data_IF_935521664489
#
_entry.id   IF_935521664489
#
_cell.length_a   1.000
_cell.length_b   1.000
_cell.length_c   1.000
_cell.angle_alpha   90.00
_cell.angle_beta   90.00
_cell.angle_gamma   90.00
#
_symmetry.space_group_name_H-M   'P 1'
#
loop_
_entity.id
_entity.type
_entity.pdbx_description
1 polymer ?
#
# COMPACT_ATOMS: atom_id res chain seq x y z
N UNK A 1 21.71 4.06 -22.01
CA UNK A 1 21.59 5.13 -21.18
C UNK A 1 23.03 6.41 -20.64
N UNK A 2 23.80 5.67 -20.02
CA UNK A 2 25.10 5.92 -19.54
C UNK A 2 26.09 6.32 -21.26
N UNK A 3 26.57 5.57 -21.94
CA UNK A 3 26.91 5.68 -23.19
C UNK A 3 26.38 7.26 -23.44
N UNK A 4 25.23 6.99 -24.21
CA UNK A 4 24.47 8.25 -24.52
C UNK A 4 24.45 9.58 -23.63
N UNK A 5 25.30 9.48 -22.62
CA UNK A 5 24.98 10.59 -21.36
C UNK A 5 24.30 11.52 -21.16
N UNK A 6 22.68 10.05 -21.39
CA UNK A 6 21.55 10.46 -20.43
C UNK A 6 21.29 10.38 -18.87
N UNK A 7 22.32 9.46 -18.37
CA UNK A 7 21.93 9.29 -16.82
C UNK A 7 23.97 9.54 -16.25
N UNK A 8 24.08 9.66 -15.60
CA UNK A 8 25.23 9.72 -15.04
C UNK A 8 25.35 9.16 -13.33
N UNK A 9 26.17 8.56 -13.26
CA UNK A 9 26.48 7.61 -11.63
C UNK A 9 26.29 9.00 -10.89
N UNK A 10 25.89 8.88 -9.33
CA UNK A 10 26.13 9.56 -8.32
C UNK A 10 26.20 9.08 -7.43
N UNK A 11 27.44 9.64 -6.21
CA UNK A 11 27.96 8.87 -5.41
C UNK A 11 28.12 9.65 -4.69
N UNK A 12 27.95 9.24 -2.96
CA UNK A 12 27.96 10.39 -1.96
C UNK A 12 27.65 9.41 -0.68
N UNK A 13 28.31 9.75 0.00
CA UNK A 13 28.15 9.29 1.95
C UNK A 13 27.51 7.91 1.55
N UNK A 14 28.14 6.91 0.64
CA UNK A 14 28.26 5.20 0.76
C UNK A 14 26.64 5.35 0.03
N UNK A 15 26.08 5.93 -0.50
CA UNK A 15 25.19 5.55 -1.95
C UNK A 15 25.12 6.32 -2.90
N UNK A 16 25.07 4.86 -3.78
CA UNK A 16 25.07 5.14 -5.06
C UNK A 16 23.93 4.73 -5.92
N UNK A 17 23.50 5.78 -6.44
CA UNK A 17 22.51 6.32 -7.27
C UNK A 17 22.69 6.40 -8.62
N UNK A 18 21.71 7.01 -10.00
CA UNK A 18 21.44 7.14 -11.00
C UNK A 18 20.83 8.87 -11.00
N UNK A 19 21.32 9.12 -11.80
CA UNK A 19 20.57 10.85 -12.22
C UNK A 19 20.30 11.20 -13.70
N UNK A 20 19.56 11.79 -13.59
CA UNK A 20 19.28 12.27 -15.19
C UNK A 20 20.19 13.61 -15.36
N UNK A 21 20.48 13.48 -16.40
CA UNK A 21 21.49 14.56 -17.22
C UNK A 21 20.31 15.88 -17.03
N UNK A 22 21.21 16.76 -17.59
CA UNK A 22 19.75 18.11 -17.91
C UNK A 22 19.68 17.62 -19.47
N UNK A 23 20.37 17.39 -20.04
CA UNK A 23 19.79 16.45 -21.93
C UNK A 23 18.72 16.20 -21.89
N UNK A 24 18.79 14.85 -20.41
CA UNK A 24 18.03 14.32 -20.99
C UNK A 24 16.53 14.42 -20.02
N UNK A 25 16.51 15.41 -18.98
CA UNK A 25 15.49 15.94 -18.50
C UNK A 25 14.72 16.44 -19.98
N UNK A 26 15.37 17.77 -20.84
CA UNK A 26 14.89 18.71 -21.53
C UNK A 26 14.52 17.45 -22.77
N UNK A 27 14.89 16.42 -23.05
CA UNK A 27 14.20 15.37 -23.94
C UNK A 27 13.02 14.93 -23.30
N UNK A 28 12.75 14.61 -22.30
CA UNK A 28 11.66 14.33 -21.63
C UNK A 28 10.62 15.24 -21.86
N UNK A 29 10.82 16.23 -21.07
CA UNK A 29 9.82 17.51 -21.08
C UNK A 29 9.30 17.48 -22.46
N UNK A 30 10.40 17.80 -23.75
CA UNK A 30 10.19 17.86 -24.70
C UNK A 30 9.27 16.83 -25.67
N UNK A 31 9.34 15.72 -24.94
CA UNK A 31 8.48 14.79 -25.68
C UNK A 31 7.08 14.34 -24.58
N UNK A 32 6.75 14.81 -23.79
CA UNK A 32 5.77 14.73 -22.93
C UNK A 32 5.28 15.60 -21.44
N UNK A 33 5.40 16.92 -21.77
CA UNK A 33 5.72 18.16 -20.29
C UNK A 33 4.81 17.38 -19.74
N UNK A 34 3.71 17.62 -19.57
CA UNK A 34 2.55 17.02 -19.05
C UNK A 34 3.15 15.92 -18.35
N UNK A 35 3.01 14.87 -19.00
CA UNK A 35 3.60 13.44 -17.98
C UNK A 35 4.77 14.25 -17.21
N UNK A 36 5.93 14.52 -17.60
CA UNK A 36 7.30 15.21 -16.97
C UNK A 36 7.27 15.96 -15.30
N UNK A 37 6.38 17.34 -15.93
CA UNK A 37 6.78 18.42 -15.40
C UNK A 37 6.69 17.90 -13.67
N UNK A 38 6.11 17.33 -12.96
CA UNK A 38 6.08 17.45 -12.15
C UNK A 38 7.22 16.34 -11.06
N UNK A 39 7.85 15.69 -11.80
CA UNK A 39 9.11 14.91 -11.60
C UNK A 39 10.13 15.80 -11.60
N UNK A 40 9.99 16.38 -12.92
CA UNK A 40 11.53 17.00 -13.35
C UNK A 40 11.98 18.26 -13.47
N UNK A 41 10.63 19.27 -12.95
CA UNK A 41 10.98 20.66 -12.82
C UNK A 41 10.76 21.13 -11.05
N UNK A 42 11.87 22.26 -10.86
CA UNK A 42 11.46 22.83 -9.71
C UNK A 42 13.17 22.47 -8.96
N UNK A 43 13.25 23.31 -7.68
CA UNK A 43 13.90 23.08 -7.06
C UNK A 43 14.70 21.62 -6.18
N UNK A 44 14.06 20.34 -6.58
CA UNK A 44 13.65 19.12 -5.86
C UNK A 44 14.84 18.32 -5.87
N UNK A 45 15.61 18.41 -7.30
CA UNK A 45 16.41 17.60 -7.76
C UNK A 45 18.00 18.19 -7.47
N UNK A 46 17.89 19.27 -8.03
CA UNK A 46 19.11 20.05 -7.07
C UNK A 46 19.42 20.26 -5.46
N UNK A 47 18.86 19.80 -4.53
CA UNK A 47 18.76 20.11 -3.42
C UNK A 47 19.35 18.64 -2.74
N UNK A 48 18.32 17.40 -3.96
CA UNK A 48 18.79 15.90 -4.07
C UNK A 48 20.20 15.66 -3.78
N UNK A 49 20.67 16.18 -4.17
CA UNK A 49 22.42 15.98 -4.47
C UNK A 49 23.10 16.53 -3.35
N UNK A 50 22.69 17.41 -2.49
CA UNK A 50 23.25 18.10 -0.86
C UNK A 50 22.40 17.39 0.30
N UNK A 51 21.17 17.02 -0.09
CA UNK A 51 20.50 16.61 1.10
C UNK A 51 21.15 15.30 2.15
N UNK A 52 20.63 15.39 3.55
CA UNK A 52 20.72 14.38 4.21
C UNK A 52 20.90 13.04 3.66
N UNK A 53 21.61 11.94 4.24
CA UNK A 53 21.56 10.49 3.49
C UNK A 53 20.17 10.07 3.99
N UNK A 54 19.93 10.18 4.86
CA UNK A 54 18.25 9.72 5.48
C UNK A 54 16.93 10.16 4.66
N UNK A 55 17.37 11.47 3.94
CA UNK A 55 16.38 11.89 3.11
C UNK A 55 16.86 11.52 1.47
N UNK A 56 17.64 11.03 1.29
CA UNK A 56 17.67 11.06 0.12
C UNK A 56 17.45 9.25 -0.21
N UNK A 57 17.75 8.66 1.08
CA UNK A 57 17.35 7.37 1.34
C UNK A 57 15.61 7.03 1.16
N UNK A 58 14.81 8.00 1.91
CA UNK A 58 13.45 7.94 1.49
C UNK A 58 13.16 8.05 0.23
N UNK A 59 13.63 9.26 -0.42
CA UNK A 59 13.51 9.45 -2.11
C UNK A 59 13.68 7.93 -2.75
N UNK A 60 14.53 7.15 -2.33
CA UNK A 60 14.94 6.06 -3.28
C UNK A 60 13.70 4.85 -3.04
N UNK A 61 13.62 4.69 -1.50
CA UNK A 61 12.46 4.09 -0.87
C UNK A 61 11.37 4.16 -2.15
N UNK A 62 10.78 6.02 -2.22
CA UNK A 62 9.34 6.58 -2.65
C UNK A 62 9.59 5.89 -4.21
N UNK A 63 11.19 5.67 -4.88
CA UNK A 63 11.25 5.54 -5.91
C UNK A 63 10.60 4.21 -6.51
N UNK A 64 10.95 2.92 -5.39
CA UNK A 64 10.69 1.53 -5.06
C UNK A 64 9.12 1.49 -5.14
N UNK A 65 8.26 2.27 -4.20
CA UNK A 65 6.88 2.11 -4.58
C UNK A 65 6.47 2.63 -5.80
N UNK A 66 6.87 3.83 -6.66
CA UNK A 66 6.56 4.23 -7.76
C UNK A 66 6.77 2.96 -9.02
N UNK A 67 7.85 2.12 -8.89
CA UNK A 67 8.03 1.16 -9.65
C UNK A 67 6.87 -0.07 -8.95
N UNK A 68 6.84 -0.39 -7.68
CA UNK A 68 5.80 -1.71 -7.85
C UNK A 68 3.90 -0.68 -7.93
N UNK A 69 3.58 0.19 -8.35
CA UNK A 69 2.53 0.80 -8.47
C UNK A 69 2.61 0.44 -10.28
N UNK A 70 3.70 0.75 -10.94
CA UNK A 70 4.13 1.01 -11.97
C UNK A 70 3.33 -0.76 -12.80
N UNK A 71 4.90 -1.73 -12.23
CA UNK A 71 4.46 -3.23 -12.40
C UNK A 71 3.70 -3.44 -12.11
N UNK A 72 2.54 -3.12 -11.49
CA UNK A 72 1.28 -3.17 -11.24
C UNK A 72 0.22 -3.04 -12.37
N UNK A 73 0.53 -1.93 -13.23
CA UNK A 73 0.04 -1.85 -14.20
C UNK A 73 -0.87 -0.28 -13.44
N UNK A 74 -0.77 -0.02 -12.67
CA UNK A 74 -1.32 1.29 -12.14
C UNK A 74 -1.39 2.83 -12.81
N UNK A 75 -1.71 3.44 -13.24
CA UNK A 75 -1.57 4.90 -13.55
C UNK A 75 -1.13 5.88 -12.63
N UNK A 76 -0.13 6.84 -12.75
CA UNK A 76 0.33 7.73 -11.85
C UNK A 76 1.18 9.24 -12.32
N UNK A 77 0.97 9.11 -13.38
CA UNK A 77 1.40 10.35 -14.64
C UNK A 77 0.03 11.47 -15.06
N UNK A 78 0.40 12.54 -14.63
CA UNK A 78 -0.66 13.04 -15.27
C UNK A 78 -1.83 13.23 -16.22
N UNK A 79 -0.57 12.92 -17.30
CA UNK A 79 -1.42 12.50 -18.72
C UNK A 79 -1.92 11.38 -18.83
N UNK A 80 -1.69 10.13 -17.51
CA UNK A 80 -2.95 9.00 -17.64
C UNK A 80 -4.02 9.30 -17.15
N UNK A 81 -4.50 10.27 -16.65
CA UNK A 81 -5.54 10.36 -15.23
C UNK A 81 -5.64 11.68 -15.05
N UNK A 82 -7.07 11.75 -14.99
CA UNK A 82 -8.13 12.99 -14.66
C UNK A 82 -7.50 13.53 -13.58
N UNK A 83 -7.45 15.06 -13.38
CA UNK A 83 -7.05 15.80 -12.88
C UNK A 83 -8.40 15.88 -11.40
N UNK A 84 -8.26 15.19 -10.33
CA UNK A 84 -9.61 15.46 -9.49
C UNK A 84 -9.34 16.34 -8.49
N UNK A 85 -8.55 16.43 -8.52
CA UNK A 85 -7.85 17.30 -7.16
C UNK A 85 -7.26 18.91 -7.29
N UNK A 86 -8.56 19.82 -7.88
CA UNK A 86 -8.21 21.05 -8.15
C UNK A 86 -9.21 21.70 -7.64
N UNK A 87 -9.15 22.99 -7.15
CA UNK A 87 -9.80 23.77 -6.15
C UNK A 87 -11.18 24.49 -7.82
N UNK A 88 -12.17 24.08 -7.90
CA UNK A 88 -12.80 25.06 -9.00
C UNK A 88 -13.02 24.20 -9.98
N UNK A 89 -13.54 22.34 -9.70
CA UNK A 89 -13.72 21.65 -10.67
C UNK A 89 -14.61 21.89 -11.97
N UNK A 90 -13.92 22.02 -12.76
CA UNK A 90 -14.13 21.40 -13.98
C UNK A 90 -13.36 19.98 -14.25
N UNK A 91 -13.39 19.10 -13.37
CA UNK A 91 -13.02 17.93 -13.03
C UNK A 91 -12.84 16.69 -14.21
N UNK A 92 -12.16 16.23 -14.76
CA UNK A 92 -12.05 15.27 -15.93
C UNK A 92 -13.30 14.25 -15.18
N UNK A 93 -14.05 13.72 -16.15
CA UNK A 93 -15.03 12.54 -15.56
C UNK A 93 -14.36 11.36 -15.29
N UNK A 94 -13.79 11.35 -14.05
CA UNK A 94 -13.68 10.00 -13.23
C UNK A 94 -14.56 8.95 -13.22
N UNK A 95 -14.56 7.51 -13.73
CA UNK A 95 -15.85 6.72 -13.89
C UNK A 95 -15.12 5.58 -13.38
N UNK A 96 -15.91 4.67 -12.53
CA UNK A 96 -15.17 3.56 -12.05
C UNK A 96 -14.60 2.66 -12.89
N UNK A 97 -15.00 2.91 -14.36
CA UNK A 97 -13.96 2.12 -15.14
C UNK A 97 -12.67 2.55 -16.06
N UNK A 98 -12.10 3.72 -15.02
CA UNK A 98 -10.81 4.41 -15.00
C UNK A 98 -9.94 4.05 -14.00
N UNK A 99 -10.65 2.98 -13.40
CA UNK A 99 -10.02 2.91 -11.74
C UNK A 99 -9.31 1.30 -12.20
N UNK A 100 -7.92 1.16 -11.59
CA UNK A 100 -7.08 1.51 -10.31
C UNK A 100 -6.44 2.80 -10.84
N UNK A 101 -6.15 4.16 -10.09
CA UNK A 101 -5.37 5.31 -10.33
C UNK A 101 -4.69 5.55 -8.97
N UNK A 102 -3.55 6.14 -8.89
CA UNK A 102 -2.45 6.92 -7.99
C UNK A 102 -2.75 8.02 -8.06
N UNK A 103 -3.02 8.91 -7.20
CA UNK A 103 -3.02 10.72 -6.98
C UNK A 103 -1.87 10.69 -6.04
N UNK A 104 -0.39 11.01 -6.12
CA UNK A 104 0.46 11.75 -5.13
C UNK A 104 0.31 12.17 -4.05
N UNK A 105 0.54 12.53 -2.69
CA UNK A 105 0.39 13.61 -1.63
C UNK A 105 0.95 14.89 -2.30
N UNK A 106 0.73 14.85 -3.19
CA UNK A 106 1.51 16.75 -3.40
C UNK A 106 0.19 17.09 -4.54
N UNK A 107 -0.84 16.08 -4.63
CA UNK A 107 -1.73 16.57 -5.96
C UNK A 107 -2.94 16.89 -4.98
N UNK A 108 -2.98 16.68 -3.74
CA UNK A 108 -4.05 16.35 -2.42
C UNK A 108 -3.84 17.82 -1.28
N UNK A 109 -2.74 17.25 -0.85
CA UNK A 109 -2.66 17.42 0.28
C UNK A 109 -2.71 19.36 0.61
N UNK A 110 -2.55 20.17 -0.65
CA UNK A 110 -3.06 21.58 -0.45
C UNK A 110 -4.56 21.55 -0.48
N UNK A 111 -5.58 20.92 -0.41
CA UNK A 111 -6.47 21.53 -1.29
C UNK A 111 -7.80 21.42 0.42
N UNK A 112 -7.96 22.87 0.37
CA UNK A 112 -9.03 23.29 0.92
C UNK A 112 -8.43 23.52 2.90
N UNK A 113 -9.58 24.07 3.47
CA UNK A 113 -9.59 24.38 4.77
C UNK A 113 -8.66 23.16 5.82
N UNK A 114 -8.23 22.14 5.36
CA UNK A 114 -7.75 21.06 5.92
C UNK A 114 -6.49 20.42 5.63
N UNK A 115 -6.15 21.04 4.44
CA UNK A 115 -4.73 21.44 4.15
C UNK A 115 -3.37 21.12 5.25
N UNK A 116 -3.89 22.32 5.94
CA UNK A 116 -2.29 22.72 7.07
C UNK A 116 -2.52 21.39 8.26
N UNK A 117 -3.59 20.80 8.52
CA UNK A 117 -3.99 19.96 9.34
C UNK A 117 -3.32 17.95 8.60
N UNK A 118 -3.71 18.09 7.60
CA UNK A 118 -3.14 16.68 6.88
C UNK A 118 -1.62 16.72 5.97
N UNK A 119 -1.26 18.21 6.62
CA UNK A 119 0.19 18.69 5.83
C UNK A 119 1.15 17.31 6.20
N UNK A 120 1.18 17.31 7.29
CA UNK A 120 2.38 16.42 7.88
C UNK A 120 2.00 14.92 8.21
N UNK A 121 0.70 14.68 7.75
CA UNK A 121 0.98 12.80 7.41
C UNK A 121 1.77 12.34 6.63
N UNK A 122 2.43 11.12 6.59
CA UNK A 122 3.23 10.27 5.94
C UNK A 122 2.72 9.55 5.02
N UNK A 123 1.48 9.97 4.11
CA UNK A 123 1.16 9.45 2.80
C UNK A 123 1.91 9.48 1.63
N UNK A 124 2.25 8.86 0.68
CA UNK A 124 2.35 9.31 -0.53
C UNK A 124 1.95 9.59 -1.06
N UNK A 125 0.29 9.29 -0.97
CA UNK A 125 -0.49 9.15 -1.70
C UNK A 125 -2.17 8.62 -1.76
N UNK A 126 -3.05 8.64 -2.67
CA UNK A 126 -4.02 7.66 -2.83
C UNK A 126 -3.99 6.89 -3.62
N UNK A 127 -4.52 5.44 -3.61
CA UNK A 127 -4.57 4.74 -4.90
C UNK A 127 -6.15 4.60 -4.60
N UNK A 128 -6.80 4.83 -5.62
CA UNK A 128 -8.19 4.91 -5.77
C UNK A 128 -8.66 3.12 -6.78
N UNK A 129 -8.95 2.38 -6.09
CA UNK A 129 -9.64 1.16 -6.34
C UNK A 129 -11.22 0.72 -6.85
N UNK A 130 -11.36 0.24 -7.19
CA UNK A 130 -13.23 0.29 -7.86
C UNK A 130 -13.75 0.05 -6.39
N UNK A 131 -13.70 -0.29 -5.62
CA UNK A 131 -14.38 -0.99 -4.54
C UNK A 131 -14.32 0.11 -3.11
N UNK A 132 -12.50 0.73 -3.35
CA UNK A 132 -12.35 1.55 -1.72
C UNK A 132 -11.64 2.14 -2.22
N UNK A 133 -10.79 2.97 -1.63
CA UNK A 133 -9.73 4.19 -1.29
C UNK A 133 -8.93 3.73 -0.51
N UNK A 134 -7.23 3.23 -0.79
CA UNK A 134 -6.01 2.94 0.27
C UNK A 134 -5.44 4.51 0.07
N UNK A 135 -5.31 4.99 1.43
CA UNK A 135 -3.62 5.59 1.74
C UNK A 135 -2.55 5.33 1.82
N UNK A 136 -1.66 5.64 0.82
CA UNK A 136 -0.70 4.75 0.78
C UNK A 136 1.28 5.22 1.29
N UNK A 137 1.27 4.24 2.63
CA UNK A 137 2.38 4.56 2.99
C UNK A 137 3.63 4.28 2.87
N UNK A 138 5.10 4.43 2.67
CA UNK A 138 6.17 3.82 2.46
C UNK A 138 6.87 3.89 4.03
N UNK A 139 7.00 2.93 4.17
CA UNK A 139 7.91 2.55 5.62
C UNK A 139 9.58 2.51 5.27
N UNK A 140 9.64 2.23 3.95
CA UNK A 140 11.17 1.75 3.82
C UNK A 140 11.38 0.48 4.20
N UNK A 141 12.97 0.56 5.30
CA UNK A 141 13.16 -0.91 6.40
C UNK A 141 13.00 -0.25 7.74
N UNK A 142 11.96 0.44 7.99
CA UNK A 142 11.81 0.40 9.26
C UNK A 142 10.61 0.97 9.91
N UNK A 143 10.03 0.96 11.18
CA UNK A 143 8.50 1.65 11.55
C UNK A 143 8.43 3.00 11.22
N UNK A 144 7.54 3.61 10.61
CA UNK A 144 7.32 4.74 10.09
C UNK A 144 7.25 5.72 11.46
N UNK A 145 6.82 6.77 11.47
CA UNK A 145 6.99 7.87 12.33
C UNK A 145 5.31 7.99 12.02
N UNK A 146 4.80 7.72 13.07
CA UNK A 146 2.81 8.11 13.01
C UNK A 146 2.69 8.83 13.79
N UNK A 147 1.43 9.29 13.33
CA UNK A 147 0.80 10.40 14.05
C UNK A 147 -0.85 10.56 14.30
N UNK A 148 -1.71 9.41 14.86
CA UNK A 148 -2.97 9.30 14.66
C UNK A 148 -3.88 10.21 14.44
N UNK A 149 -3.88 11.53 14.68
CA UNK A 149 -5.00 12.38 14.78
C UNK A 149 -4.40 13.13 13.50
N UNK A 150 -3.33 13.10 12.67
CA UNK A 150 -3.03 13.92 11.43
C UNK A 150 -3.90 12.63 10.38
N UNK A 151 -3.52 11.13 11.25
CA UNK A 151 -4.20 10.20 9.45
C UNK A 151 -5.42 10.23 10.07
N UNK A 152 -6.24 10.22 11.00
CA UNK A 152 -7.51 10.45 11.00
C UNK A 152 -8.71 11.28 10.28
N UNK A 153 -7.31 12.35 10.37
CA UNK A 153 -7.95 13.46 9.63
C UNK A 153 -7.65 13.13 8.05
N UNK A 154 -6.76 12.97 7.39
CA UNK A 154 -6.12 12.39 6.59
C UNK A 154 -7.69 11.45 6.04
N UNK A 155 -8.18 10.67 6.56
CA UNK A 155 -8.87 9.46 6.35
C UNK A 155 -10.17 10.05 6.09
N UNK A 156 -10.72 10.77 6.81
CA UNK A 156 -12.16 11.60 6.75
C UNK A 156 -11.91 12.89 5.80
N UNK A 157 -11.08 13.26 5.63
CA UNK A 157 -10.77 13.98 4.18
C UNK A 157 -10.72 13.56 3.03
N UNK A 158 -10.16 12.30 2.41
CA UNK A 158 -10.65 11.12 1.28
C UNK A 158 -11.75 10.88 1.74
N UNK A 159 -12.59 10.39 2.72
CA UNK A 159 -13.81 10.42 2.97
C UNK A 159 -14.69 11.02 2.08
N UNK A 160 -14.81 12.39 2.64
CA UNK A 160 -15.71 13.86 2.16
C UNK A 160 -15.13 14.09 1.03
N UNK A 161 -14.03 14.22 0.49
CA UNK A 161 -13.43 14.41 -0.96
C UNK A 161 -13.90 13.63 -1.89
N UNK A 162 -13.72 12.02 -1.96
CA UNK A 162 -14.20 11.12 -2.99
C UNK A 162 -15.82 10.46 -2.56
N UNK A 163 -16.37 11.07 -1.95
CA UNK A 163 -17.84 10.97 -1.90
C UNK A 163 -18.50 11.23 -3.25
N UNK A 164 -19.69 10.60 -3.76
CA UNK A 164 -20.18 10.99 -4.89
C UNK A 164 -19.22 11.01 -6.32
N UNK A 165 -17.68 11.01 -5.78
CA UNK A 165 -17.02 11.04 -7.23
C UNK A 165 -15.48 9.90 -7.33
N UNK A 166 -14.85 9.08 -7.51
CA UNK A 166 -16.28 8.27 -8.46
C UNK A 166 -16.77 7.80 -7.66
N UNK A 167 -17.08 7.53 -6.44
CA UNK A 167 -17.67 6.41 -5.72
C UNK A 167 -19.42 7.24 -5.71
N UNK A 168 -20.10 5.96 -4.86
CA UNK A 168 -21.57 6.83 -4.74
C UNK A 168 -21.73 6.55 -3.14
N UNK A 169 -21.90 7.71 -2.44
CA UNK A 169 -21.54 7.87 -1.30
C UNK A 169 -19.82 8.11 -0.45
N UNK A 170 -20.02 7.84 0.74
CA UNK A 170 -18.36 7.63 1.90
C UNK A 170 -18.01 6.60 1.06
N UNK A 171 -16.98 6.40 0.37
CA UNK A 171 -16.02 5.41 0.28
C UNK A 171 -15.49 4.88 1.64
N UNK A 172 -15.21 3.29 1.21
CA UNK A 172 -14.19 3.23 2.43
C UNK A 172 -12.87 3.04 2.07
N UNK A 173 -12.32 3.70 3.11
CA UNK A 173 -10.81 4.40 3.24
C UNK A 173 -9.67 3.27 3.67
N UNK A 174 -8.85 2.80 3.46
CA UNK A 174 -8.01 1.81 3.89
C UNK A 174 -6.48 2.16 3.93
N UNK A 175 -5.80 1.51 4.81
CA UNK A 175 -4.38 1.60 4.58
C UNK A 175 -3.31 1.24 3.90
N UNK A 176 -2.69 1.06 3.09
CA UNK A 176 -1.78 0.40 2.60
C UNK A 176 0.26 0.90 3.03
N UNK A 177 0.49 0.01 3.80
CA UNK A 177 1.50 0.18 3.97
C UNK A 177 3.04 -0.52 2.97
N UNK A 178 3.78 -0.29 2.20
CA UNK A 178 4.91 -0.46 1.37
C UNK A 178 6.21 -0.59 1.71
N UNK A 179 6.82 -1.60 2.38
CA UNK A 179 8.17 -1.71 2.98
C UNK A 179 9.13 -2.39 1.95
N UNK A 180 10.10 -2.72 2.43
CA UNK A 180 11.83 -3.31 1.91
C UNK A 180 11.28 -5.13 1.96
N UNK A 181 10.84 -5.38 2.98
CA UNK A 181 10.64 -6.93 2.86
C UNK A 181 9.54 -7.67 4.22
N UNK A 182 9.32 -8.66 4.62
CA UNK A 182 8.84 -9.37 5.26
C UNK A 182 9.57 -9.09 6.57
N UNK A 183 10.30 -8.56 6.89
CA UNK A 183 11.09 -8.49 8.10
C UNK A 183 10.72 -6.92 8.62
N UNK A 184 10.28 -5.66 7.46
CA UNK A 184 9.56 -4.69 7.73
C UNK A 184 8.22 -5.26 8.12
N UNK A 185 7.23 -6.21 7.70
CA UNK A 185 5.99 -6.59 8.07
C UNK A 185 5.90 -7.25 9.78
N UNK A 186 7.17 -7.69 9.68
CA UNK A 186 7.19 -8.49 11.40
C UNK A 186 7.79 -7.11 12.11
N UNK A 187 8.45 -5.76 12.06
CA UNK A 187 8.36 -4.81 12.93
C UNK A 187 6.90 -3.90 12.98
N UNK A 188 6.22 -3.63 12.14
CA UNK A 188 4.93 -3.55 12.12
C UNK A 188 4.28 -3.80 12.88
N UNK A 189 3.84 -5.44 12.71
CA UNK A 189 2.99 -6.22 13.95
C UNK A 189 3.51 -6.04 15.28
N UNK A 190 4.82 -6.14 15.43
CA UNK A 190 5.17 -5.91 16.62
C UNK A 190 5.71 -4.69 17.52
N UNK A 191 5.34 -2.89 16.43
CA UNK A 191 5.27 -1.80 17.10
C UNK A 191 4.28 -2.12 18.36
N UNK A 192 4.33 -1.31 18.97
CA UNK A 192 4.19 -0.82 20.39
C UNK A 192 4.00 0.83 19.95
N UNK A 193 4.25 1.40 19.39
CA UNK A 193 4.41 2.72 19.28
C UNK A 193 5.50 3.49 19.40
N UNK A 194 6.54 2.94 21.05
CA UNK A 194 7.97 3.85 21.27
C UNK A 194 7.03 4.93 22.45
N UNK A 195 7.50 4.42 23.10
CA UNK A 195 7.33 6.14 24.30
C UNK A 195 7.34 7.67 23.98
N UNK A 196 8.36 7.26 23.30
CA UNK A 196 9.15 9.24 22.83
C UNK A 196 9.12 9.66 21.54
N UNK A 197 8.80 8.38 20.38
CA UNK A 197 9.51 8.85 18.84
C UNK A 197 7.86 8.66 18.35
N UNK A 198 6.48 8.67 18.80
CA UNK A 198 5.44 8.13 17.83
C UNK A 198 5.59 7.34 16.53
N UNK A 199 5.81 5.95 16.80
CA UNK A 199 6.20 4.98 15.68
C UNK A 199 4.74 4.53 15.65
N UNK A 200 4.66 3.98 14.55
CA UNK A 200 3.60 3.04 13.64
C UNK A 200 2.70 2.15 14.59
N UNK A 201 1.60 2.54 14.85
CA UNK A 201 1.10 1.33 15.63
C UNK A 201 -0.37 1.09 15.25
N UNK A 202 -0.96 -0.33 14.46
CA UNK A 202 -1.93 -0.49 13.65
C UNK A 202 -3.27 -0.04 14.90
N UNK A 203 -3.62 1.12 14.94
CA UNK A 203 -4.75 2.19 15.52
C UNK A 203 -5.53 2.06 14.46
N UNK A 204 -6.98 2.60 14.94
CA UNK A 204 -8.45 3.03 14.76
C UNK A 204 -8.61 4.21 13.47
N UNK A 205 -6.94 4.44 12.83
CA UNK A 205 -7.35 5.46 12.40
C UNK A 205 -8.10 4.98 10.17
N UNK A 206 -7.25 3.54 10.57
CA UNK A 206 -8.07 3.19 9.49
C UNK A 206 -8.45 1.51 10.24
N UNK A 207 -9.40 1.13 9.27
CA UNK A 207 -10.13 -0.09 9.51
C UNK A 207 -9.68 -1.06 9.39
N UNK A 208 -8.24 -1.21 8.18
CA UNK A 208 -7.63 -2.14 7.04
C UNK A 208 -6.27 -1.80 7.35
N UNK A 209 -5.22 -2.17 7.59
CA UNK A 209 -3.57 -1.90 6.97
C UNK A 209 -3.40 -3.06 6.60
N UNK A 210 -3.01 -2.96 5.26
CA UNK A 210 -2.45 -4.12 4.30
C UNK A 210 -0.87 -3.76 4.29
N UNK A 211 0.05 -4.79 4.22
CA UNK A 211 1.31 -4.46 4.13
C UNK A 211 1.50 -5.18 2.58
N UNK A 212 2.56 -4.64 1.65
CA UNK A 212 3.30 -5.24 1.13
C UNK A 212 4.56 -5.05 1.07
N UNK A 213 5.88 -6.16 0.59
CA UNK A 213 6.64 -5.76 0.47
C UNK A 213 7.07 -5.15 -0.84
N UNK A 214 7.69 -4.14 -0.95
CA UNK A 214 8.52 -4.18 -2.54
C UNK A 214 9.33 -4.61 -3.44
N UNK A 215 9.00 -6.12 -3.59
CA UNK A 215 9.20 -7.21 -4.13
C UNK A 215 8.10 -7.84 -4.97
N UNK A 216 8.60 -8.34 -5.89
CA UNK A 216 7.53 -9.08 -7.10
C UNK A 216 6.25 -9.53 -6.40
N UNK A 217 6.35 -10.41 -4.97
CA UNK A 217 5.47 -10.34 -4.41
C UNK A 217 4.39 -9.51 -4.02
N UNK A 218 4.75 -8.52 -3.22
CA UNK A 218 4.42 -7.24 -2.90
C UNK A 218 3.60 -6.40 -4.62
N UNK A 219 4.42 -6.34 -5.76
CA UNK A 219 3.51 -6.44 -6.97
C UNK A 219 2.15 -7.18 -7.26
N UNK A 220 2.32 -8.25 -6.71
CA UNK A 220 0.93 -9.77 -6.92
C UNK A 220 0.46 -9.54 -5.86
N UNK A 221 0.38 -9.03 -4.58
CA UNK A 221 -0.79 -8.81 -3.88
C UNK A 221 -1.11 -7.52 -4.28
N UNK A 222 -0.60 -6.43 -4.63
CA UNK A 222 -1.37 -5.33 -5.17
C UNK A 222 -2.52 -4.87 -5.89
N UNK A 223 -1.64 -6.06 -7.47
CA UNK A 223 -2.28 -6.26 -8.54
C UNK A 223 -4.10 -6.93 -7.84
N UNK A 224 -4.05 -7.82 -6.54
CA UNK A 224 -4.97 -8.53 -5.97
C UNK A 224 -5.95 -7.25 -5.29
N UNK A 225 -5.36 -6.74 -4.41
CA UNK A 225 -6.02 -5.69 -3.73
C UNK A 225 -6.78 -4.50 -4.90
N UNK A 226 -5.99 -4.07 -5.87
CA UNK A 226 -6.84 -3.34 -6.90
C UNK A 226 -8.07 -3.71 -7.60
N UNK A 227 -8.37 -5.27 -7.59
CA UNK A 227 -8.75 -6.05 -8.50
C UNK A 227 -10.16 -6.94 -7.88
N UNK A 228 -10.97 -6.27 -7.52
CA UNK A 228 -12.23 -6.56 -6.56
C UNK A 228 -12.48 -7.95 -6.85
N UNK A 229 -13.14 -8.15 -8.62
CA UNK A 229 -13.42 -9.27 -8.91
C UNK A 229 -12.50 -10.52 -8.82
N UNK A 230 -10.85 -10.44 -8.80
CA UNK A 230 -10.36 -11.09 -8.42
C UNK A 230 -10.24 -11.48 -7.52
N UNK A 231 -10.04 -10.46 -6.12
CA UNK A 231 -10.19 -10.86 -5.35
C UNK A 231 -11.28 -11.80 -4.74
N UNK A 232 -12.35 -11.86 -5.31
CA UNK A 232 -13.94 -12.56 -4.68
C UNK A 232 -13.69 -13.95 -5.73
N UNK A 233 -13.29 -13.83 -6.31
CA UNK A 233 -13.09 -15.15 -7.40
C UNK A 233 -11.66 -16.22 -6.14
N UNK A 234 -10.59 -15.82 -5.96
CA UNK A 234 -9.67 -16.37 -5.07
C UNK A 234 -10.70 -16.40 -3.50
N UNK A 235 -10.84 -15.93 -3.10
CA UNK A 235 -12.16 -15.83 -1.39
C UNK A 235 -13.18 -17.08 -1.89
N UNK A 236 -13.81 -17.35 -2.75
CA UNK A 236 -14.67 -18.34 -3.07
C UNK A 236 -13.99 -19.72 -3.38
N UNK A 237 -12.66 -19.80 -4.06
CA UNK A 237 -12.23 -21.04 -4.51
C UNK A 237 -11.75 -21.33 -2.71
N UNK A 238 -10.83 -20.42 -1.88
CA UNK A 238 -9.97 -20.41 -0.57
C UNK A 238 -11.36 -21.30 0.43
N UNK A 239 -12.78 -20.83 0.55
CA UNK A 239 -13.49 -20.69 1.12
C UNK A 239 -14.77 -22.10 0.85
N UNK A 240 -14.09 -22.99 -0.47
CA UNK A 240 -14.89 -24.25 -1.03
C UNK A 240 -14.50 -25.12 -0.34
N UNK A 241 -13.48 -25.24 0.36
CA UNK A 241 -13.07 -26.79 1.67
C UNK A 241 -13.20 -26.27 2.41
N UNK A 242 -13.79 -24.89 2.85
CA UNK A 242 -14.49 -24.62 4.31
C UNK A 242 -16.07 -25.00 4.88
N UNK A 243 -16.28 -24.91 6.53
CA UNK A 243 -17.45 -25.04 6.78
C UNK A 243 -17.83 -23.16 6.58
N UNK A 244 -19.37 -22.77 6.57
CA UNK A 244 -19.60 -22.03 6.20
C UNK A 244 -19.26 -21.25 8.10
N UNK A 245 -19.01 -19.69 7.87
CA UNK A 245 -18.82 -18.55 9.24
C UNK A 245 -19.90 -19.15 10.50
N UNK A 246 -18.94 -19.49 11.51
CA UNK A 246 -20.01 -19.44 12.44
C UNK A 246 -20.04 -18.20 13.43
N UNK A 247 -21.35 -17.82 13.61
CA UNK A 247 -21.48 -16.43 14.16
C UNK A 247 -21.35 -16.31 15.50
N UNK A 248 -21.27 -17.29 16.19
CA UNK A 248 -21.74 -17.55 17.18
C UNK A 248 -20.06 -17.45 18.40
N UNK A 249 -19.34 -17.90 16.96
CA UNK A 249 -17.99 -18.23 17.55
C UNK A 249 -17.22 -16.46 17.34
N UNK A 250 -16.74 -16.34 18.85
CA UNK A 250 -16.27 -14.40 18.63
C UNK A 250 -15.17 -14.49 18.74
N UNK A 251 -14.48 -15.09 17.36
CA UNK A 251 -13.13 -14.93 16.65
C UNK A 251 -13.54 -14.35 15.57
N UNK A 252 -13.11 -13.70 14.88
CA UNK A 252 -12.66 -12.76 13.12
C UNK A 252 -12.01 -14.05 12.27
N UNK A 253 -13.17 -14.60 11.91
CA UNK A 253 -13.07 -15.68 11.04
C UNK A 253 -13.88 -15.61 9.37
N UNK A 254 -13.28 -16.31 8.29
CA UNK A 254 -14.22 -16.57 7.60
C UNK A 254 -14.55 -17.83 6.90
N UNK A 255 -14.45 -18.84 7.80
CA UNK A 255 -15.19 -20.13 7.88
C UNK A 255 -14.38 -20.68 8.66
N UNK A 256 -14.89 -22.33 9.05
CA UNK A 256 -14.23 -23.17 9.88
C UNK A 256 -13.97 -24.70 9.38
N UNK A 257 -12.69 -25.00 9.53
CA UNK A 257 -11.91 -26.16 8.45
C UNK A 257 -13.07 -27.73 9.00
N UNK A 258 -12.95 -28.74 8.75
CA UNK A 258 -13.53 -29.93 8.96
C UNK A 258 -13.40 -30.31 10.70
N UNK A 259 -12.78 -29.86 11.10
CA UNK A 259 -12.32 -29.82 12.86
C UNK A 259 -13.37 -29.12 13.42
N UNK A 260 -13.88 -27.45 12.77
CA UNK A 260 -14.76 -26.92 13.50
C UNK A 260 -13.83 -25.33 14.15
N UNK A 261 -12.47 -25.64 13.73
CA UNK A 261 -11.19 -24.48 13.55
C UNK A 261 -12.19 -23.67 13.12
N UNK A 262 -11.72 -22.13 13.82
CA UNK A 262 -11.82 -21.31 12.76
C UNK A 262 -10.78 -21.07 11.67
N UNK A 263 -11.02 -20.20 10.36
CA UNK A 263 -10.11 -20.00 9.39
C UNK A 263 -10.40 -18.65 9.21
N UNK A 264 -8.94 -17.96 8.73
CA UNK A 264 -8.93 -17.03 8.48
C UNK A 264 -8.48 -16.82 7.15
N UNK A 265 -8.54 -15.51 5.87
CA UNK A 265 -8.15 -15.46 4.73
C UNK A 265 -7.19 -14.30 5.28
N UNK A 266 -5.98 -14.43 5.16
CA UNK A 266 -4.82 -13.67 5.40
C UNK A 266 -3.78 -13.38 4.18
N UNK A 267 -4.17 -13.77 3.22
CA UNK A 267 -3.32 -13.40 1.73
C UNK A 267 -2.97 -12.05 1.90
N UNK A 268 -3.85 -11.18 2.01
CA UNK A 268 -3.72 -9.65 1.67
C UNK A 268 -3.21 -9.20 2.62
N UNK A 269 -2.78 -9.54 3.51
CA UNK A 269 -2.00 -9.47 4.68
C UNK A 269 -2.02 -8.26 5.82
N UNK A 270 -3.35 -7.82 6.14
CA UNK A 270 -4.10 -7.11 7.11
C UNK A 270 -3.87 -7.24 8.21
N UNK A 271 -3.18 -6.12 8.63
CA UNK A 271 -2.44 -6.05 10.06
C UNK A 271 -3.34 -6.11 11.26
N UNK A 272 -4.50 -5.88 11.07
CA UNK A 272 -5.34 -5.57 11.85
C UNK A 272 -6.17 -6.94 11.89
N UNK A 273 -6.65 -7.93 11.13
CA UNK A 273 -7.14 -8.98 10.87
C UNK A 273 -5.98 -10.21 11.66
N UNK A 274 -5.10 -9.81 11.16
CA UNK A 274 -4.14 -11.49 11.79
C UNK A 274 -3.85 -11.21 13.07
N UNK A 275 -3.72 -9.90 13.77
CA UNK A 275 -3.83 -9.03 15.06
C UNK A 275 -5.04 -9.81 15.82
N UNK A 276 -6.45 -9.67 15.57
CA UNK A 276 -7.48 -10.07 16.01
C UNK A 276 -7.92 -11.10 16.11
N UNK A 277 -7.70 -12.23 14.85
CA UNK A 277 -7.55 -13.59 15.15
C UNK A 277 -6.32 -14.02 15.64
N UNK A 278 -5.20 -13.96 15.83
CA UNK A 278 -4.24 -14.14 17.14
C UNK A 278 -4.62 -13.55 17.89
N UNK A 279 -5.30 -13.29 18.93
CA UNK A 279 -5.68 -12.53 20.20
C UNK A 279 -6.92 -13.62 20.10
N UNK A 280 -7.75 -13.34 19.89
CA UNK A 280 -9.04 -14.28 19.60
C UNK A 280 -8.78 -15.77 20.27
N UNK A 281 -7.69 -16.51 19.50
CA UNK A 281 -7.76 -17.89 19.33
C UNK A 281 -7.14 -17.81 20.55
N UNK A 282 -5.91 -16.98 21.11
CA UNK A 282 -5.16 -17.03 22.35
C UNK A 282 -6.50 -16.92 23.17
N UNK A 283 -7.18 -15.88 23.57
CA UNK A 283 -8.33 -15.61 24.65
C UNK A 283 -9.45 -16.71 24.99
N UNK A 284 -9.56 -17.50 23.75
CA UNK A 284 -10.46 -18.50 24.02
C UNK A 284 -10.24 -20.25 24.18
N UNK A 285 -8.70 -20.17 23.99
CA UNK A 285 -7.57 -21.17 24.04
C UNK A 285 -8.20 -22.38 22.62
N UNK A 286 -8.30 -21.57 21.52
CA UNK A 286 -9.02 -22.09 20.29
C UNK A 286 -7.58 -22.48 19.21
N UNK A 287 -7.59 -23.29 18.74
CA UNK A 287 -6.68 -23.70 17.26
C UNK A 287 -7.49 -23.00 16.23
N UNK A 288 -6.64 -22.95 15.58
CA UNK A 288 -6.88 -21.30 13.87
C UNK A 288 -6.34 -22.26 12.71
N UNK A 289 -7.12 -22.14 11.66
CA UNK A 289 -6.18 -22.06 10.21
C UNK A 289 -5.76 -20.90 9.96
N UNK A 290 -5.18 -20.52 9.16
CA UNK A 290 -4.58 -19.07 8.34
C UNK A 290 -4.03 -19.74 7.05
N UNK A 291 -4.77 -19.42 6.00
CA UNK A 291 -4.32 -19.44 4.70
C UNK A 291 -3.94 -18.03 4.09
N UNK A 292 -2.93 -17.74 3.45
CA UNK A 292 -1.86 -17.11 3.71
C UNK A 292 -1.01 -17.72 2.26
N UNK A 293 -0.41 -17.14 1.52
CA UNK A 293 0.62 -16.80 0.57
C UNK A 293 1.87 -17.50 1.25
N UNK A 294 2.56 -18.63 0.81
CA UNK A 294 3.61 -19.07 0.67
C UNK A 294 4.90 -17.91 1.69
N UNK A 295 5.13 -17.36 1.16
CA UNK A 295 6.21 -16.34 1.08
C UNK A 295 6.06 -15.18 2.45
N UNK A 296 4.68 -15.53 2.91
CA UNK A 296 4.09 -14.65 4.43
C UNK A 296 4.71 -15.21 5.46
N UNK A 297 4.66 -16.96 5.19
CA UNK A 297 4.35 -17.87 6.23
C UNK A 297 5.86 -17.49 7.35
N UNK A 298 6.72 -17.54 6.67
CA UNK A 298 8.04 -17.39 7.76
C UNK A 298 7.73 -16.06 8.55
N UNK A 299 7.48 -14.78 8.27
CA UNK A 299 6.67 -13.79 9.28
C UNK A 299 5.56 -13.98 9.86
N UNK A 300 4.57 -14.55 9.80
CA UNK A 300 3.70 -15.03 10.70
C UNK A 300 3.80 -15.88 11.78
N UNK A 301 4.57 -17.01 11.10
CA UNK A 301 5.18 -18.02 12.39
C UNK A 301 5.83 -17.47 13.39
N UNK A 302 7.14 -16.34 13.02
CA UNK A 302 7.68 -15.40 13.96
C UNK A 302 6.13 -14.84 14.96
N UNK A 303 5.22 -14.13 14.49
CA UNK A 303 4.81 -13.04 15.25
C UNK A 303 3.50 -13.90 16.09
N UNK A 304 3.18 -14.64 15.55
CA UNK A 304 1.72 -15.38 15.68
C UNK A 304 2.10 -16.30 17.03
N UNK A 305 1.33 -16.57 18.18
CA UNK A 305 1.16 -17.08 19.34
C UNK A 305 0.45 -17.94 19.48
N UNK A 306 -0.56 -17.94 18.84
CA UNK A 306 -2.06 -18.97 18.80
C UNK A 306 -1.38 -20.53 18.62
N UNK A 307 -2.35 -21.54 18.80
CA UNK A 307 -1.99 -22.77 17.79
C UNK A 307 -2.30 -22.80 16.19
N UNK A 308 -1.48 -22.54 15.36
CA UNK A 308 -2.06 -22.06 14.50
C UNK A 308 -1.46 -22.79 12.93
N UNK A 309 -2.70 -23.59 12.27
CA UNK A 309 -2.09 -24.28 11.00
C UNK A 309 -1.80 -23.32 9.57
N UNK A 310 -1.03 -23.52 8.98
CA UNK A 310 -1.06 -22.77 7.89
C UNK A 310 -1.46 -23.73 6.22
N UNK A 311 -2.23 -23.01 5.69
CA UNK A 311 -2.84 -23.54 4.01
C UNK A 311 -1.96 -22.40 3.75
N UNK A 312 -1.01 -23.01 2.79
CA UNK A 312 -0.43 -22.14 1.89
C UNK A 312 -0.70 -21.61 0.57
N UNK A 313 -0.84 -20.64 -0.03
CA UNK A 313 -1.15 -20.75 -1.26
C UNK A 313 0.42 -20.46 -1.97
N UNK A 314 0.67 -21.27 -3.10
CA UNK A 314 1.59 -21.09 -3.54
C UNK A 314 1.64 -19.73 -5.14
N UNK A 315 2.85 -18.88 -4.59
CA UNK A 315 2.54 -17.93 -5.15
C UNK A 315 2.92 -17.90 -6.39
N UNK A 316 3.67 -18.94 -7.32
CA UNK A 316 4.37 -19.08 -8.65
C UNK A 316 3.15 -20.15 -9.42
N UNK A 317 2.14 -20.81 -8.77
CA UNK A 317 0.49 -21.24 -9.20
C UNK A 317 -0.51 -20.00 -9.52
N UNK A 318 -0.13 -19.44 -8.32
CA UNK A 318 -1.35 -18.23 -8.01
C UNK A 318 -0.84 -17.37 -9.57
N UNK A 319 0.10 -16.64 -9.72
CA UNK A 319 0.50 -15.90 -10.72
C UNK A 319 0.30 -16.54 -12.50
N UNK A 320 0.69 -17.90 -12.43
CA UNK A 320 0.12 -18.47 -13.58
C UNK A 320 -1.14 -18.86 -13.69
N UNK A 321 -2.23 -19.31 -12.72
CA UNK A 321 -3.53 -19.46 -12.64
C UNK A 321 -4.43 -18.52 -12.87
N UNK A 322 -4.09 -17.09 -11.72
CA UNK A 322 -5.03 -16.21 -11.63
C UNK A 322 -4.40 -15.10 -12.53
N UNK A 323 -3.21 -14.39 -12.64
CA UNK A 323 -3.08 -13.37 -13.13
C UNK A 323 -2.31 -13.73 -14.99
N UNK A 324 -2.33 -14.65 -15.08
CA UNK A 324 -1.27 -15.75 -16.60
C UNK A 324 -0.10 -14.91 -16.89
N UNK A 325 0.75 -14.69 -15.29
CA UNK A 325 2.18 -14.70 -15.45
C UNK A 325 2.79 -15.61 -15.98
N UNK A 326 4.05 -15.38 -16.46
CA UNK A 326 5.27 -16.13 -16.56
C UNK A 326 5.92 -16.68 -15.51
#
# INVERSE_FOLDING_TARGET
LKAQKLLRTHYRDHLRGYRLTGRAKQMLLAQNPERFRDFLTGNTETNQVRSEVTRRLRLYQKAETYLTLLSAGIPFFADQKPDIFREGREAGILTMGNLPLFYSSREFKHIGSEATKIRNSRSMGVLLAPHCAYALYNTGDHVLKWEYRTEVRLNAFLQHYLQDFPYTGHPKVRAILTGKDMDTAYQLLTSTGGYKKSLFVADTSYEHFHYLPNTPEGETLLKLLVRPRLMKQLDQLLLSDLGSRQPDLPIDHDGVDASGNPAVLAYDFDLHRINRFNTGLNVYGRKGVMICFDFQIPCLKRYLTADIRFSSIDLSKFRKGFLHEP
#
